data_IF_018732299716
#
_entry.id   IF_018732299716
#
_cell.length_a   1.000
_cell.length_b   1.000
_cell.length_c   1.000
_cell.angle_alpha   90.00
_cell.angle_beta   90.00
_cell.angle_gamma   90.00
#
_symmetry.space_group_name_H-M   'P 1'
#
loop_
_entity.id
_entity.type
_entity.pdbx_description
1 polymer ?
#
# COMPACT_ATOMS: atom_id res chain seq x y z
N UNK A 1 12.40 67.03 -19.52
CA UNK A 1 11.56 67.83 -18.13
C UNK A 1 10.13 67.16 -18.98
N UNK A 2 9.45 66.00 -18.58
CA UNK A 2 8.45 66.31 -18.40
C UNK A 2 7.29 65.72 -17.06
N UNK A 3 6.28 66.37 -16.90
CA UNK A 3 5.75 66.36 -15.14
C UNK A 3 4.96 65.47 -15.57
N UNK A 4 4.96 64.48 -14.28
CA UNK A 4 4.37 63.23 -13.47
C UNK A 4 3.11 64.10 -13.22
N UNK A 5 1.99 63.94 -13.68
CA UNK A 5 0.56 64.24 -12.74
C UNK A 5 0.04 63.26 -11.57
N UNK A 6 -0.42 62.93 -10.65
CA UNK A 6 -0.73 62.66 -9.25
C UNK A 6 -2.35 62.41 -9.80
N UNK A 7 -2.83 60.89 -10.09
CA UNK A 7 -4.32 60.73 -9.78
C UNK A 7 -4.54 60.54 -8.54
N UNK A 8 -5.14 61.15 -8.29
CA UNK A 8 -6.20 60.79 -6.47
C UNK A 8 -7.58 59.97 -6.47
N UNK A 9 -6.99 59.09 -6.22
CA UNK A 9 -8.36 57.89 -5.96
C UNK A 9 -8.58 57.78 -4.65
N UNK A 10 -10.57 58.66 -5.00
CA UNK A 10 -11.49 58.56 -3.75
C UNK A 10 -11.52 57.64 -3.37
N UNK A 11 -11.40 57.47 -1.93
CA UNK A 11 -12.11 56.07 -1.46
C UNK A 11 -13.84 56.67 -0.58
N UNK A 12 -14.95 56.54 -1.66
CA UNK A 12 -16.60 56.59 -1.04
C UNK A 12 -16.54 54.91 -0.23
N UNK A 13 -17.35 55.36 0.79
CA UNK A 13 -18.10 55.29 1.69
C UNK A 13 -18.86 53.89 1.37
N UNK A 14 -18.64 52.99 2.70
CA UNK A 14 -18.88 51.56 3.14
C UNK A 14 -20.08 52.27 4.29
N UNK A 15 -21.27 51.76 4.12
CA UNK A 15 -22.26 51.74 5.60
C UNK A 15 -21.70 51.15 6.30
N UNK A 16 -22.37 51.68 7.64
CA UNK A 16 -22.13 51.05 9.55
C UNK A 16 -23.35 50.18 9.43
N UNK A 17 -23.22 49.31 9.71
CA UNK A 17 -24.27 48.20 9.97
C UNK A 17 -24.55 48.19 11.56
N UNK A 18 -25.79 48.39 11.90
CA UNK A 18 -25.80 48.59 13.70
C UNK A 18 -25.36 47.44 14.55
N UNK A 19 -24.96 47.62 15.49
CA UNK A 19 -25.10 46.45 16.60
C UNK A 19 -25.97 46.21 17.17
N UNK A 20 -26.68 45.15 17.68
CA UNK A 20 -27.61 44.87 17.96
C UNK A 20 -27.09 43.81 19.13
N UNK A 21 -27.12 44.04 20.44
CA UNK A 21 -26.72 43.46 21.42
C UNK A 21 -27.12 42.18 22.04
N UNK A 22 -26.33 41.55 22.58
CA UNK A 22 -26.66 39.93 23.40
C UNK A 22 -26.35 40.22 24.97
N UNK A 23 -26.57 40.02 25.48
CA UNK A 23 -26.30 40.46 27.32
C UNK A 23 -26.17 38.72 27.42
N UNK A 24 -24.90 38.73 28.43
CA UNK A 24 -24.31 37.99 29.07
C UNK A 24 -25.06 37.95 30.19
N UNK A 25 -25.22 36.79 30.75
CA UNK A 25 -25.49 36.25 32.34
C UNK A 25 -24.38 35.29 32.31
N UNK A 26 -24.15 35.45 33.96
CA UNK A 26 -23.51 33.97 34.31
C UNK A 26 -24.10 33.16 35.30
N UNK A 27 -24.17 32.14 35.29
CA UNK A 27 -25.18 31.19 36.33
C UNK A 27 -23.53 29.99 36.64
N UNK A 28 -23.12 30.53 37.88
CA UNK A 28 -22.15 30.00 38.72
C UNK A 28 -23.56 28.94 39.70
N UNK A 29 -23.67 27.41 39.69
CA UNK A 29 -23.35 27.15 40.77
C UNK A 29 -23.03 25.82 41.07
N UNK A 30 -22.02 25.55 41.71
CA UNK A 30 -21.56 24.61 42.90
C UNK A 30 -21.36 23.08 43.10
N UNK A 31 -20.95 22.95 43.26
CA UNK A 31 -19.85 21.56 43.88
C UNK A 31 -21.16 20.73 44.23
N UNK A 32 -20.79 19.14 43.71
CA UNK A 32 -20.60 17.88 44.41
C UNK A 32 -19.64 17.36 44.00
N UNK A 33 -18.69 17.05 44.78
CA UNK A 33 -17.55 16.01 45.89
C UNK A 33 -18.15 14.67 45.96
N UNK A 34 -17.64 14.02 45.36
CA UNK A 34 -17.91 12.70 46.03
C UNK A 34 -16.79 11.82 45.75
N UNK A 35 -15.63 11.73 46.94
CA UNK A 35 -14.62 10.99 47.12
C UNK A 35 -15.43 9.52 47.76
N UNK A 36 -14.93 8.44 46.44
CA UNK A 36 -14.56 7.34 47.41
C UNK A 36 -13.16 6.60 46.89
N UNK A 37 -13.08 6.58 48.59
CA UNK A 37 -11.22 6.41 48.89
C UNK A 37 -11.67 4.65 49.15
N UNK A 38 -10.32 3.67 49.62
CA UNK A 38 -10.20 2.70 50.18
C UNK A 38 -10.78 1.27 49.75
N UNK A 39 -10.30 0.96 48.94
CA UNK A 39 -10.33 -0.70 48.83
C UNK A 39 -8.72 -1.15 49.01
N UNK A 40 -7.77 -1.24 50.33
CA UNK A 40 -6.66 -1.69 49.99
C UNK A 40 -6.41 -2.90 50.02
N UNK A 41 -5.89 -3.46 48.98
CA UNK A 41 -5.82 -5.10 48.74
C UNK A 41 -4.14 -5.47 48.82
N UNK A 42 -3.66 -5.77 50.12
CA UNK A 42 -2.36 -6.47 50.21
C UNK A 42 -2.15 -7.62 49.31
N UNK A 43 -0.70 -6.93 48.93
CA UNK A 43 0.75 -7.55 48.48
C UNK A 43 0.49 -8.73 49.33
N UNK A 44 0.32 -10.38 48.62
CA UNK A 44 0.63 -11.99 48.98
C UNK A 44 1.24 -12.28 48.07
N UNK A 45 3.03 -12.73 48.36
CA UNK A 45 4.03 -13.28 47.65
C UNK A 45 3.54 -14.68 47.16
N UNK A 46 3.68 -14.92 46.12
CA UNK A 46 4.27 -16.60 46.14
C UNK A 46 4.85 -16.94 44.76
N UNK A 47 5.92 -16.27 44.79
CA UNK A 47 6.84 -16.82 44.07
C UNK A 47 6.61 -18.42 43.96
N UNK A 48 5.91 -18.76 42.78
CA UNK A 48 6.52 -20.27 41.92
C UNK A 48 6.99 -20.33 40.65
N UNK A 49 8.38 -20.59 40.94
CA UNK A 49 9.47 -20.16 39.74
C UNK A 49 8.60 -21.33 38.40
N UNK A 50 8.69 -20.46 37.05
CA UNK A 50 8.33 -21.15 36.04
C UNK A 50 9.52 -20.79 35.09
N UNK A 51 10.65 -21.93 35.23
CA UNK A 51 11.61 -21.43 34.35
C UNK A 51 11.95 -20.94 32.89
N UNK A 52 13.19 -20.06 33.01
CA UNK A 52 12.87 -19.65 31.54
C UNK A 52 14.04 -20.81 30.55
N UNK A 53 13.27 -21.78 30.51
CA UNK A 53 13.86 -22.88 29.88
C UNK A 53 12.49 -23.59 28.71
N UNK A 54 11.24 -22.97 29.10
CA UNK A 54 10.35 -23.35 27.94
C UNK A 54 9.73 -22.58 27.17
N UNK A 55 10.42 -21.55 26.82
CA UNK A 55 10.52 -20.91 24.93
C UNK A 55 11.26 -20.99 24.56
N UNK A 56 11.79 -22.39 24.59
CA UNK A 56 12.82 -22.81 23.18
C UNK A 56 12.08 -23.89 22.36
N UNK A 57 11.70 -24.72 21.01
CA UNK A 57 11.22 -25.41 20.66
C UNK A 57 9.53 -25.52 20.63
N UNK A 58 8.88 -24.23 19.93
CA UNK A 58 7.63 -24.06 19.59
C UNK A 58 8.06 -23.77 17.96
N UNK A 59 8.51 -24.38 17.28
CA UNK A 59 9.32 -24.09 16.01
C UNK A 59 8.00 -24.65 14.90
N UNK A 60 8.07 -23.86 13.83
CA UNK A 60 6.96 -23.56 12.76
C UNK A 60 7.75 -24.79 12.18
N UNK A 61 7.67 -26.07 12.45
CA UNK A 61 8.17 -27.15 11.94
C UNK A 61 6.62 -27.59 10.84
N UNK A 62 6.73 -27.63 9.64
CA UNK A 62 5.60 -28.62 8.66
C UNK A 62 5.11 -29.57 9.50
N UNK A 63 4.04 -29.61 8.93
CA UNK A 63 3.06 -31.05 9.67
C UNK A 63 4.08 -31.90 8.67
N UNK A 64 5.16 -32.36 8.81
CA UNK A 64 6.03 -33.65 8.25
C UNK A 64 5.62 -34.91 8.91
N UNK A 65 4.87 -35.01 9.60
CA UNK A 65 5.02 -36.05 10.41
C UNK A 65 4.51 -37.47 9.67
N UNK A 66 4.45 -37.28 8.47
CA UNK A 66 3.56 -38.43 7.19
C UNK A 66 4.88 -38.91 6.99
N UNK A 67 5.79 -38.01 6.77
CA UNK A 67 7.73 -38.75 6.15
C UNK A 67 8.47 -39.20 7.03
N UNK A 68 8.41 -39.58 8.44
CA UNK A 68 9.15 -40.09 9.01
C UNK A 68 9.11 -41.80 9.92
N UNK A 69 8.95 -41.91 8.68
CA UNK A 69 8.38 -43.78 8.81
C UNK A 69 8.37 -44.93 8.30
N UNK A 70 9.61 -44.85 7.35
CA UNK A 70 9.77 -45.95 6.19
C UNK A 70 11.57 -45.83 5.73
N UNK A 71 12.04 -46.75 7.08
CA UNK A 71 13.08 -47.28 6.87
C UNK A 71 13.01 -47.88 5.06
N UNK A 72 13.38 -46.59 3.71
CA UNK A 72 13.27 -46.75 2.92
C UNK A 72 15.11 -47.60 2.38
N UNK A 73 15.36 -49.26 2.37
CA UNK A 73 16.21 -50.05 1.61
C UNK A 73 16.53 -49.43 0.42
N UNK A 74 18.11 -48.66 0.31
CA UNK A 74 19.12 -48.95 -0.48
C UNK A 74 18.04 -48.97 -2.00
N UNK A 75 17.27 -48.28 -2.71
CA UNK A 75 17.08 -48.07 -4.34
C UNK A 75 17.54 -46.66 -4.29
N UNK A 76 18.18 -46.88 -5.36
CA UNK A 76 18.33 -45.21 -6.39
C UNK A 76 17.56 -45.40 -7.26
N UNK A 77 15.84 -44.60 -7.09
CA UNK A 77 15.23 -44.29 -7.70
C UNK A 77 15.29 -43.22 -8.32
N UNK A 78 15.51 -42.56 -9.14
CA UNK A 78 15.60 -41.04 -10.20
C UNK A 78 15.00 -39.90 -9.72
N UNK A 79 15.80 -39.19 -8.96
CA UNK A 79 14.66 -37.68 -8.31
C UNK A 79 15.12 -37.29 -10.10
N UNK A 80 13.95 -36.74 -10.60
CA UNK A 80 13.86 -36.25 -11.82
C UNK A 80 13.99 -34.66 -11.52
N UNK A 81 15.15 -34.55 -12.15
CA UNK A 81 15.85 -32.85 -11.97
C UNK A 81 14.93 -32.33 -12.87
N UNK A 82 14.03 -31.60 -12.25
CA UNK A 82 13.07 -30.45 -12.94
C UNK A 82 14.35 -30.00 -13.52
N UNK A 83 14.54 -29.75 -14.94
CA UNK A 83 15.73 -29.03 -15.69
C UNK A 83 15.14 -27.31 -15.39
N UNK A 84 16.02 -26.76 -14.58
CA UNK A 84 16.40 -25.26 -14.25
C UNK A 84 16.39 -24.66 -15.79
N UNK A 85 15.45 -23.73 -16.36
CA UNK A 85 15.85 -23.71 -17.82
C UNK A 85 17.16 -23.12 -17.91
N UNK A 86 17.70 -22.90 -18.93
CA UNK A 86 19.08 -22.63 -19.18
C UNK A 86 19.09 -21.29 -19.27
N UNK A 87 20.54 -20.62 -18.76
CA UNK A 87 20.62 -19.33 -19.12
C UNK A 87 19.85 -18.44 -20.45
N UNK A 88 19.99 -19.50 -20.73
CA UNK A 88 20.00 -19.11 -22.71
C UNK A 88 18.11 -19.06 -22.90
N UNK A 89 17.33 -19.91 -22.24
CA UNK A 89 15.86 -19.75 -22.43
C UNK A 89 15.31 -18.09 -21.39
N UNK A 90 16.03 -18.23 -20.16
CA UNK A 90 15.94 -16.94 -19.62
C UNK A 90 16.09 -15.76 -19.82
N UNK A 91 17.44 -15.78 -20.79
CA UNK A 91 17.82 -14.25 -21.69
C UNK A 91 16.34 -14.30 -22.99
N UNK A 92 16.57 -15.47 -23.54
CA UNK A 92 15.40 -15.02 -24.18
C UNK A 92 14.32 -14.59 -23.88
N UNK A 93 13.29 -15.13 -22.90
CA UNK A 93 11.90 -14.88 -21.76
C UNK A 93 12.44 -13.40 -21.45
N UNK A 94 12.97 -12.88 -21.14
CA UNK A 94 13.67 -11.44 -20.58
C UNK A 94 13.39 -10.19 -21.62
N UNK A 95 13.70 -10.76 -22.83
CA UNK A 95 14.24 -10.24 -24.14
C UNK A 95 12.61 -10.12 -24.56
N UNK A 96 11.47 -11.36 -24.77
CA UNK A 96 10.20 -11.16 -24.77
C UNK A 96 9.45 -9.98 -24.17
N UNK A 97 9.60 -10.35 -23.01
CA UNK A 97 8.96 -9.48 -21.82
C UNK A 97 9.02 -8.25 -21.91
N UNK A 98 10.58 -7.47 -21.93
CA UNK A 98 10.84 -6.39 -22.22
C UNK A 98 10.10 -5.86 -23.93
N UNK A 99 10.23 -6.69 -24.66
CA UNK A 99 9.56 -6.45 -26.05
C UNK A 99 8.35 -5.91 -25.94
N UNK A 100 7.72 -6.74 -25.11
CA UNK A 100 5.99 -6.46 -24.90
C UNK A 100 5.94 -5.30 -24.03
N UNK A 101 6.92 -4.81 -23.18
CA UNK A 101 6.17 -3.66 -22.20
C UNK A 101 7.32 -2.40 -23.64
N UNK A 102 8.14 -2.94 -24.24
CA UNK A 102 7.96 -1.67 -25.37
C UNK A 102 6.95 -1.60 -26.17
N UNK A 103 5.93 -2.38 -26.91
CA UNK A 103 4.96 -2.53 -27.37
C UNK A 103 3.65 -1.76 -26.87
N UNK A 104 3.80 -1.63 -25.31
CA UNK A 104 3.00 -1.37 -25.27
C UNK A 104 2.27 -0.14 -24.93
N UNK A 105 3.83 0.65 -25.17
CA UNK A 105 4.19 2.11 -25.01
C UNK A 105 3.72 2.86 -26.26
N UNK A 106 2.43 3.82 -26.23
CA UNK A 106 1.69 4.58 -26.89
C UNK A 106 2.96 5.33 -27.94
N UNK A 107 3.01 4.87 -29.31
CA UNK A 107 3.85 5.57 -30.04
C UNK A 107 3.64 6.83 -30.82
N UNK A 108 3.97 8.27 -29.50
CA UNK A 108 3.14 9.54 -30.07
C UNK A 108 4.01 9.34 -31.07
N UNK A 109 3.60 9.92 -32.44
CA UNK A 109 3.34 9.98 -33.33
C UNK A 109 3.77 11.49 -33.66
N UNK A 110 5.01 12.08 -33.19
CA UNK A 110 5.81 13.41 -33.24
C UNK A 110 6.08 13.29 -34.76
N UNK A 111 5.07 13.86 -35.83
CA UNK A 111 5.40 13.82 -37.17
C UNK A 111 5.67 15.31 -37.06
N UNK A 112 6.84 16.12 -36.53
CA UNK A 112 7.24 17.13 -37.33
C UNK A 112 7.54 17.51 -38.42
N UNK A 113 6.25 18.14 -39.05
CA UNK A 113 6.95 18.75 -40.61
C UNK A 113 7.77 19.79 -40.27
N UNK A 114 9.14 19.79 -40.77
CA UNK A 114 10.11 20.95 -40.70
C UNK A 114 9.13 21.63 -42.19
N UNK A 115 9.36 22.88 -41.78
CA UNK A 115 9.72 23.72 -43.11
C UNK A 115 10.95 24.40 -42.65
N UNK A 116 11.21 24.51 -43.90
CA UNK A 116 12.93 25.62 -43.69
C UNK A 116 12.58 26.47 -44.66
N UNK A 117 13.26 27.68 -44.29
CA UNK A 117 13.35 28.86 -44.74
C UNK A 117 13.85 29.78 -43.69
N UNK A 118 15.72 30.28 -44.16
CA UNK A 118 15.88 31.64 -43.91
C UNK A 118 16.75 32.19 -42.75
N UNK A 119 17.46 32.40 -43.32
CA UNK A 119 19.13 32.96 -42.40
C UNK A 119 18.69 34.27 -42.58
N UNK A 120 18.96 34.79 -41.04
CA UNK A 120 20.40 36.05 -41.80
C UNK A 120 19.76 37.16 -39.89
N UNK A 121 21.07 37.23 -39.08
CA UNK A 121 21.22 38.14 -38.34
C UNK A 121 20.85 38.28 -36.88
N UNK A 122 21.96 38.54 -36.09
CA UNK A 122 22.00 38.80 -34.29
C UNK A 122 21.12 39.94 -34.05
N UNK A 123 20.56 39.91 -33.20
CA UNK A 123 21.12 40.70 -32.08
C UNK A 123 20.00 39.89 -31.05
N UNK A 124 20.45 40.18 -29.52
CA UNK A 124 19.72 40.49 -28.20
C UNK A 124 18.04 40.42 -28.37
N UNK A 125 17.87 38.96 -28.07
CA UNK A 125 16.62 38.75 -26.97
C UNK A 125 16.68 37.35 -26.56
N UNK A 126 16.91 37.75 -25.15
CA UNK A 126 16.50 36.19 -24.10
C UNK A 126 15.14 36.12 -24.27
N UNK A 127 14.91 35.51 -24.92
CA UNK A 127 13.15 34.91 -25.68
C UNK A 127 12.94 33.69 -24.45
N UNK A 128 12.84 33.77 -23.39
CA UNK A 128 12.50 32.70 -22.13
C UNK A 128 10.98 32.41 -23.19
N UNK A 129 11.42 31.54 -24.08
CA UNK A 129 10.65 30.27 -24.46
C UNK A 129 9.83 29.74 -23.23
N UNK A 130 8.85 29.86 -22.70
CA UNK A 130 8.04 29.74 -21.82
C UNK A 130 7.27 28.28 -22.77
N UNK A 131 7.91 27.31 -23.05
CA UNK A 131 7.34 25.75 -23.33
C UNK A 131 6.27 25.63 -22.27
N UNK A 132 5.18 26.71 -22.02
CA UNK A 132 3.60 26.37 -21.51
C UNK A 132 3.53 24.92 -22.57
N UNK A 133 4.44 23.86 -21.71
CA UNK A 133 3.56 22.71 -22.33
C UNK A 133 2.00 22.64 -22.41
N UNK A 134 1.75 22.40 -23.27
CA UNK A 134 -0.04 22.29 -23.50
C UNK A 134 0.28 21.29 -23.62
N UNK A 135 -0.08 20.15 -22.46
CA UNK A 135 -0.11 19.10 -22.20
C UNK A 135 -1.76 19.32 -21.90
N UNK A 136 -2.20 19.54 -23.19
CA UNK A 136 -3.72 19.93 -23.00
C UNK A 136 -4.28 19.13 -21.78
N UNK A 137 -5.29 20.03 -21.21
CA UNK A 137 -6.18 19.65 -20.94
C UNK A 137 -7.52 19.00 -20.69
N UNK A 138 -6.98 17.55 -21.83
CA UNK A 138 -7.77 16.36 -22.08
C UNK A 138 -8.52 16.11 -20.67
N UNK A 139 -9.86 16.67 -20.49
CA UNK A 139 -10.90 16.25 -19.10
C UNK A 139 -10.99 14.79 -19.08
N UNK A 140 -10.40 14.60 -17.68
CA UNK A 140 -10.55 13.49 -17.35
C UNK A 140 -11.68 12.78 -17.19
N UNK A 141 -11.71 11.76 -17.99
CA UNK A 141 -13.47 11.36 -18.19
C UNK A 141 -14.18 11.29 -17.14
N UNK A 142 -15.28 11.49 -16.82
CA UNK A 142 -16.13 11.94 -15.94
C UNK A 142 -16.87 10.28 -15.17
N UNK A 143 -15.63 9.35 -15.81
CA UNK A 143 -16.25 7.91 -15.02
C UNK A 143 -14.75 7.23 -14.26
N UNK A 144 -15.20 5.84 -14.35
CA UNK A 144 -14.46 4.87 -13.83
C UNK A 144 -13.24 4.74 -15.07
N UNK A 145 -11.83 5.01 -14.65
CA UNK A 145 -10.82 4.24 -15.69
C UNK A 145 -10.87 3.08 -15.90
N UNK A 146 -12.01 1.89 -16.14
CA UNK A 146 -11.34 0.76 -16.68
C UNK A 146 -10.29 0.95 -17.46
N UNK A 147 -9.14 0.90 -17.80
CA UNK A 147 -8.38 0.64 -18.53
C UNK A 147 -7.05 0.74 -17.29
N UNK A 148 -7.08 2.04 -16.09
CA UNK A 148 -5.86 1.66 -15.18
C UNK A 148 -6.42 0.17 -14.12
N UNK A 149 -7.21 0.08 -14.15
CA UNK A 149 -8.31 -1.03 -13.53
C UNK A 149 -7.69 -2.02 -14.50
N UNK A 150 -8.10 -2.53 -15.49
CA UNK A 150 -7.54 -3.27 -16.21
C UNK A 150 -5.93 -4.10 -16.02
N UNK A 151 -5.33 -2.74 -16.06
CA UNK A 151 -3.80 -3.03 -16.26
C UNK A 151 -3.30 -3.04 -14.64
N UNK A 152 -4.02 -2.90 -13.46
CA UNK A 152 -3.67 -3.34 -11.88
C UNK A 152 -3.80 -4.66 -12.30
N UNK A 153 -4.86 -5.48 -12.47
CA UNK A 153 -5.23 -6.63 -12.83
C UNK A 153 -4.07 -7.57 -12.76
N UNK A 154 -3.79 -6.76 -14.40
CA UNK A 154 -3.11 -7.63 -15.26
C UNK A 154 -1.65 -7.66 -14.33
N UNK A 155 -1.32 -6.59 -14.14
CA UNK A 155 -0.36 -6.56 -13.34
C UNK A 155 -0.18 -7.01 -11.90
N UNK A 156 -1.12 -7.54 -11.18
CA UNK A 156 -1.32 -8.44 -9.99
C UNK A 156 -1.23 -9.84 -10.63
N UNK A 157 -1.60 -10.65 -11.67
CA UNK A 157 -1.71 -12.14 -11.97
C UNK A 157 -0.65 -12.10 -12.88
N UNK A 158 0.25 -11.22 -13.04
CA UNK A 158 1.88 -11.33 -13.66
C UNK A 158 2.64 -11.63 -12.56
N UNK A 159 2.11 -10.93 -11.77
CA UNK A 159 2.86 -10.80 -10.61
C UNK A 159 2.70 -12.10 -9.72
N UNK A 160 1.84 -12.41 -9.63
CA UNK A 160 1.67 -13.92 -9.06
C UNK A 160 1.95 -14.97 -9.64
N UNK A 161 1.70 -14.84 -11.17
CA UNK A 161 1.99 -15.84 -12.17
C UNK A 161 3.48 -16.37 -12.06
N UNK A 162 4.49 -14.76 -12.29
CA UNK A 162 5.87 -15.20 -11.88
C UNK A 162 6.28 -16.14 -10.80
N UNK A 163 5.62 -15.65 -9.75
CA UNK A 163 5.82 -16.24 -8.26
C UNK A 163 5.43 -17.68 -8.19
N UNK A 164 4.60 -18.11 -8.69
CA UNK A 164 4.49 -19.02 -8.68
C UNK A 164 4.65 -20.27 -9.31
N UNK A 165 5.15 -19.63 -10.85
CA UNK A 165 6.08 -19.97 -11.30
C UNK A 165 7.42 -20.79 -11.29
N UNK A 166 8.47 -19.70 -9.71
CA UNK A 166 9.00 -19.95 -9.04
C UNK A 166 9.53 -20.89 -8.40
N UNK A 167 7.86 -21.09 -7.98
CA UNK A 167 7.60 -22.18 -6.59
C UNK A 167 7.63 -23.76 -6.64
N UNK A 168 8.45 -24.24 -6.25
CA UNK A 168 8.50 -25.88 -6.30
C UNK A 168 7.64 -26.14 -5.60
N UNK A 169 7.00 -27.57 -6.55
CA UNK A 169 5.33 -28.26 -6.29
C UNK A 169 5.22 -28.21 -4.70
N UNK A 170 6.17 -28.48 -3.79
CA UNK A 170 6.41 -28.58 -2.62
C UNK A 170 6.21 -27.49 -1.41
N UNK A 171 6.78 -26.42 -2.28
CA UNK A 171 5.53 -24.87 -1.69
C UNK A 171 4.48 -24.60 -2.43
N UNK A 172 4.15 -24.96 -3.59
CA UNK A 172 2.47 -24.84 -3.87
C UNK A 172 1.72 -25.69 -3.05
N UNK A 173 1.98 -26.90 -2.44
CA UNK A 173 0.87 -27.32 -1.97
C UNK A 173 1.07 -26.80 -0.35
N UNK A 174 1.95 -26.67 -0.03
CA UNK A 174 2.23 -25.65 1.35
C UNK A 174 1.43 -24.34 1.19
N UNK A 175 1.24 -23.66 0.25
CA UNK A 175 0.53 -22.61 -0.02
C UNK A 175 -0.68 -22.54 0.19
N UNK A 176 -1.29 -23.65 -0.97
CA UNK A 176 -2.61 -24.62 -0.96
C UNK A 176 -3.16 -24.95 0.35
N UNK A 177 -2.43 -25.87 1.14
CA UNK A 177 -2.63 -25.95 2.51
C UNK A 177 -3.11 -25.13 3.45
N UNK A 178 -2.49 -23.94 3.35
CA UNK A 178 -2.49 -22.79 4.27
C UNK A 178 -3.62 -21.55 3.97
N UNK A 179 -4.20 -22.05 2.81
CA UNK A 179 -5.46 -21.85 2.31
C UNK A 179 -6.88 -22.11 2.43
N UNK A 180 -7.33 -22.57 3.86
CA UNK A 180 -8.47 -22.98 4.57
C UNK A 180 -9.62 -21.81 4.79
N UNK A 181 -10.85 -21.98 3.82
CA UNK A 181 -11.41 -21.15 3.53
C UNK A 181 -12.31 -21.25 4.95
N UNK A 182 -12.26 -19.97 6.28
CA UNK A 182 -12.90 -20.23 7.25
C UNK A 182 -13.83 -18.83 7.86
N UNK A 183 -14.85 -18.85 7.57
CA UNK A 183 -16.16 -17.49 8.39
C UNK A 183 -14.95 -17.26 9.88
N UNK A 184 -14.71 -17.83 10.44
CA UNK A 184 -13.89 -17.27 11.71
C UNK A 184 -12.68 -16.78 11.47
N UNK A 185 -11.94 -16.99 10.75
CA UNK A 185 -10.55 -16.10 9.81
C UNK A 185 -10.89 -15.10 9.13
N UNK A 186 -11.66 -15.06 8.21
CA UNK A 186 -12.54 -14.04 7.69
C UNK A 186 -12.73 -13.29 8.87
N UNK A 187 -13.20 -13.15 9.88
CA UNK A 187 -14.22 -12.08 11.13
C UNK A 187 -12.62 -11.65 11.81
N UNK A 188 -11.40 -12.99 11.95
CA UNK A 188 -10.29 -12.34 12.63
C UNK A 188 -9.68 -11.70 11.51
N UNK A 189 -9.30 -11.74 10.28
CA UNK A 189 -9.04 -10.91 9.08
C UNK A 189 -9.30 -9.70 9.34
N UNK A 190 -10.27 -9.10 9.51
CA UNK A 190 -11.40 -7.94 9.12
C UNK A 190 -11.20 -6.82 10.82
N UNK A 191 -11.14 -7.53 12.10
CA UNK A 191 -10.64 -7.36 13.17
C UNK A 191 -9.13 -7.04 13.10
N UNK A 192 -8.35 -7.97 12.50
CA UNK A 192 -7.18 -7.63 11.84
C UNK A 192 -6.57 -6.29 11.40
N UNK A 193 -6.98 -5.85 10.72
CA UNK A 193 -7.20 -4.60 9.99
C UNK A 193 -7.35 -3.27 11.07
N UNK A 194 -8.02 -3.41 12.00
CA UNK A 194 -8.05 -2.36 13.21
C UNK A 194 -6.76 -1.72 13.51
N UNK A 195 -5.55 -2.19 14.17
CA UNK A 195 -4.55 -1.96 14.33
C UNK A 195 -4.10 -1.52 13.08
N UNK A 196 -4.08 -1.55 11.65
CA UNK A 196 -3.81 -0.98 10.76
C UNK A 196 -4.45 0.58 10.59
N UNK A 197 -5.43 0.54 10.72
CA UNK A 197 -6.22 1.78 10.60
C UNK A 197 -5.73 2.81 11.92
N UNK A 198 -5.46 2.66 13.09
CA UNK A 198 -5.17 2.97 14.46
C UNK A 198 -3.89 3.54 14.19
N UNK A 199 -2.94 2.41 13.42
CA UNK A 199 -1.56 3.35 12.83
C UNK A 199 -1.66 4.44 11.98
N UNK A 200 -2.51 4.14 10.89
CA UNK A 200 -2.72 5.14 9.89
C UNK A 200 -3.13 6.94 10.12
N UNK A 201 -4.28 6.50 11.54
CA UNK A 201 -4.50 7.61 11.73
C UNK A 201 -3.52 8.29 12.89
N UNK A 202 -2.67 7.15 13.57
CA UNK A 202 -1.53 8.07 14.29
C UNK A 202 -0.89 8.79 13.25
N UNK A 203 -0.55 8.04 12.15
CA UNK A 203 0.26 8.83 11.46
C UNK A 203 0.12 9.43 10.81
N UNK A 204 -1.05 10.08 10.67
CA UNK A 204 -1.56 11.49 10.33
C UNK A 204 -1.83 12.60 11.18
N UNK A 205 -1.50 12.26 12.50
CA UNK A 205 -1.18 13.24 13.48
C UNK A 205 -0.20 13.54 13.37
N UNK A 206 1.03 13.07 12.85
CA UNK A 206 2.24 13.46 13.46
C UNK A 206 2.43 14.32 12.12
N UNK A 207 3.55 15.43 12.13
CA UNK A 207 3.35 16.58 11.25
C UNK A 207 5.38 16.47 10.91
N UNK A 208 5.67 14.78 11.11
CA UNK A 208 7.35 14.69 10.20
C UNK A 208 7.29 15.14 8.96
N UNK A 209 8.49 15.37 8.49
CA UNK A 209 8.63 16.19 6.89
C UNK A 209 8.90 15.07 5.80
N UNK A 210 8.95 13.93 6.59
CA UNK A 210 9.05 12.96 5.37
C UNK A 210 7.96 11.95 5.10
N UNK A 211 7.04 12.38 6.11
CA UNK A 211 5.43 11.56 5.77
C UNK A 211 4.60 12.57 5.18
N UNK A 212 5.02 14.13 5.37
CA UNK A 212 4.39 14.69 4.48
C UNK A 212 4.66 14.83 3.08
N UNK A 213 5.60 14.61 2.65
CA UNK A 213 6.37 14.12 1.64
C UNK A 213 5.61 13.10 0.24
N UNK A 214 5.25 11.77 1.82
CA UNK A 214 4.34 10.66 1.40
C UNK A 214 3.47 11.08 0.51
N UNK A 215 2.59 12.13 1.65
CA UNK A 215 1.27 12.49 1.68
C UNK A 215 0.92 12.94 0.20
N UNK A 216 2.26 14.40 -0.11
CA UNK A 216 2.17 15.03 -1.01
C UNK A 216 2.05 14.17 -2.75
N UNK A 217 3.02 13.36 -2.39
CA UNK A 217 3.60 12.26 -3.64
C UNK A 217 2.36 10.89 -3.57
N UNK A 218 1.62 10.69 -3.01
CA UNK A 218 0.49 10.18 -2.91
C UNK A 218 -0.82 10.55 -3.11
N UNK A 219 -0.63 12.45 -2.77
CA UNK A 219 -1.94 13.23 -3.19
C UNK A 219 -1.75 13.30 -4.57
N UNK A 220 -0.26 13.34 -5.23
CA UNK A 220 -0.16 13.56 -6.72
C UNK A 220 -0.24 12.22 -7.62
N UNK A 221 -0.49 11.60 -6.78
CA UNK A 221 -0.69 9.68 -7.82
C UNK A 221 -1.99 9.51 -7.12
N UNK A 222 -2.72 9.96 -6.45
CA UNK A 222 -3.94 10.37 -6.50
C UNK A 222 -5.05 10.67 -7.50
N UNK A 223 -3.82 11.72 -8.28
CA UNK A 223 -4.65 12.48 -9.57
C UNK A 223 -4.30 11.14 -10.58
N UNK A 224 -3.77 10.15 -10.33
CA UNK A 224 -4.04 8.72 -11.23
C UNK A 224 -5.22 7.79 -10.26
N UNK A 225 -5.76 8.25 -9.24
CA UNK A 225 -7.19 7.60 -8.82
C UNK A 225 -8.12 8.35 -9.71
N UNK A 226 -7.96 9.51 -10.83
CA UNK A 226 -9.25 9.08 -11.93
C UNK A 226 -9.44 7.59 -12.12
N UNK A 227 -9.21 6.74 -11.32
CA UNK A 227 -9.58 5.36 -11.11
C UNK A 227 -11.49 5.45 -10.58
N UNK A 228 -11.81 6.39 -10.29
CA UNK A 228 -13.05 6.36 -9.83
C UNK A 228 -13.96 7.95 -10.44
N UNK A 229 -13.17 9.12 -11.12
CA UNK A 229 -13.46 10.37 -11.75
C UNK A 229 -13.91 10.67 -10.61
N UNK A 230 -14.39 12.02 -10.83
CA UNK A 230 -14.13 13.59 -10.18
C UNK A 230 -15.89 13.64 -9.75
N UNK A 231 -16.61 12.79 -10.08
CA UNK A 231 -18.26 12.89 -9.22
C UNK A 231 -18.19 12.32 -8.12
N UNK A 232 -18.86 12.59 -7.03
CA UNK A 232 -18.94 11.83 -5.35
C UNK A 232 -19.86 10.58 -5.74
N UNK A 233 -19.50 9.18 -6.03
CA UNK A 233 -20.16 7.73 -6.72
C UNK A 233 -20.17 6.81 -5.42
N UNK A 234 -19.97 6.80 -4.30
CA UNK A 234 -19.51 6.12 -2.84
C UNK A 234 -19.52 4.91 -3.59
N UNK A 235 -21.29 4.13 -3.48
CA UNK A 235 -21.32 2.84 -3.27
C UNK A 235 -20.72 2.43 -5.15
N UNK A 236 -20.13 3.14 -6.49
CA UNK A 236 -19.83 2.16 -7.19
C UNK A 236 -18.36 2.42 -7.01
N UNK A 237 -17.84 2.85 -6.12
CA UNK A 237 -16.62 3.27 -5.38
C UNK A 237 -15.90 1.90 -5.04
N UNK A 238 -16.80 1.22 -4.18
CA UNK A 238 -16.70 0.54 -2.95
C UNK A 238 -17.53 -0.89 -4.13
N UNK A 239 -18.11 -1.22 -4.61
CA UNK A 239 -18.22 -2.13 -5.44
C UNK A 239 -17.11 -2.58 -6.03
N UNK A 240 -16.12 -1.86 -6.78
CA UNK A 240 -15.62 -1.81 -7.45
C UNK A 240 -14.02 -2.46 -6.76
N UNK A 241 -13.72 -1.61 -5.65
CA UNK A 241 -12.64 -0.98 -5.13
C UNK A 241 -12.83 -2.62 -4.08
N UNK A 242 -13.56 -3.16 -3.71
CA UNK A 242 -13.51 -4.44 -2.46
C UNK A 242 -13.02 -5.85 -3.89
N UNK A 243 -13.83 -6.08 -4.56
CA UNK A 243 -12.92 -7.39 -5.13
C UNK A 243 -11.01 -6.98 -6.03
N UNK A 244 -11.01 -5.64 -5.95
CA UNK A 244 -9.69 -4.99 -6.67
C UNK A 244 -8.58 -5.24 -5.06
N UNK A 245 -9.14 -4.67 -3.59
CA UNK A 245 -8.21 -5.01 -2.91
C UNK A 245 -8.19 -6.11 -2.45
N UNK A 246 -9.43 -7.46 -2.88
CA UNK A 246 -9.42 -8.40 -2.37
C UNK A 246 -8.16 -9.21 -3.33
N UNK A 247 -8.17 -8.67 -4.78
CA UNK A 247 -6.86 -9.40 -5.56
C UNK A 247 -5.72 -9.07 -5.07
N UNK A 248 -5.12 -7.80 -5.19
CA UNK A 248 -3.94 -7.03 -4.38
C UNK A 248 -3.93 -8.00 -3.56
N UNK A 249 -4.53 -7.92 -2.78
CA UNK A 249 -4.41 -8.62 -1.35
C UNK A 249 -3.74 -10.03 -1.36
N UNK A 250 -4.71 -10.75 -2.01
CA UNK A 250 -4.21 -12.30 -2.37
C UNK A 250 -3.26 -12.70 -3.13
N UNK A 251 -2.60 -11.88 -3.75
CA UNK A 251 -1.50 -11.90 -4.50
C UNK A 251 -0.04 -11.66 -3.67
N UNK A 252 -0.38 -10.22 -2.98
CA UNK A 252 0.86 -9.79 -2.05
C UNK A 252 0.62 -10.67 -1.11
N UNK A 253 -0.04 -10.97 -0.66
CA UNK A 253 0.05 -12.12 0.59
C UNK A 253 0.34 -13.43 0.26
N UNK A 254 0.15 -14.17 -0.90
CA UNK A 254 0.67 -15.10 -1.29
C UNK A 254 2.02 -15.13 -1.61
N UNK A 255 2.66 -14.18 -2.59
CA UNK A 255 3.69 -13.83 -2.27
C UNK A 255 4.69 -13.24 -1.26
N UNK A 256 4.44 -12.63 -0.54
CA UNK A 256 4.98 -11.75 0.76
C UNK A 256 5.28 -12.43 2.28
N UNK A 257 4.41 -13.28 2.25
CA UNK A 257 3.81 -14.18 3.36
C UNK A 257 3.88 -15.69 3.68
N UNK A 258 3.40 -16.11 1.80
CA UNK A 258 3.79 -17.56 1.50
C UNK A 258 4.79 -18.03 1.27
N UNK A 259 5.10 -17.09 -0.36
CA UNK A 259 6.15 -17.43 -0.83
C UNK A 259 7.61 -17.47 -0.84
N UNK A 260 8.14 -16.12 -0.37
CA UNK A 260 9.52 -15.05 0.11
C UNK A 260 9.59 -16.03 1.25
N UNK A 261 9.22 -16.45 2.25
CA UNK A 261 9.41 -16.83 3.34
C UNK A 261 10.26 -18.36 3.47
N UNK A 262 9.06 -18.93 2.79
CA UNK A 262 9.19 -20.09 2.64
C UNK A 262 10.60 -20.44 1.86
N UNK A 263 10.86 -19.79 0.39
CA UNK A 263 12.10 -19.62 -0.12
C UNK A 263 13.19 -19.29 0.42
N UNK A 264 13.21 -18.60 1.63
CA UNK A 264 14.16 -17.92 2.05
C UNK A 264 14.48 -19.04 3.57
N UNK A 265 13.71 -19.78 3.66
CA UNK A 265 13.89 -20.73 5.46
C UNK A 265 14.26 -21.95 4.34
N UNK A 266 13.97 -22.51 3.01
CA UNK A 266 14.41 -23.26 2.47
C UNK A 266 16.20 -23.11 1.53
N UNK A 267 16.22 -22.07 1.68
CA UNK A 267 17.64 -21.80 0.89
C UNK A 267 18.86 -21.39 1.70
N UNK A 268 18.40 -20.83 3.15
CA UNK A 268 19.44 -19.94 3.53
C UNK A 268 19.67 -20.65 5.33
N UNK A 269 18.41 -21.07 5.36
CA UNK A 269 18.33 -21.86 7.13
C UNK A 269 18.26 -21.12 8.44
N UNK A 270 17.84 -19.57 7.82
CA UNK A 270 17.73 -18.72 8.35
C UNK A 270 16.81 -18.23 10.15
N UNK A 271 16.95 -18.02 10.91
CA UNK A 271 15.89 -17.80 11.89
C UNK A 271 14.43 -17.26 11.94
N UNK A 272 13.48 -17.51 11.93
CA UNK A 272 11.91 -17.15 11.47
C UNK A 272 12.25 -15.79 11.71
N UNK A 273 12.59 -14.43 13.18
CA UNK A 273 12.81 -13.47 12.73
C UNK A 273 13.88 -12.90 11.77
N UNK A 274 14.72 -13.09 11.04
CA UNK A 274 15.09 -12.70 10.04
C UNK A 274 14.53 -12.79 8.67
N UNK A 275 13.86 -13.85 8.75
CA UNK A 275 13.15 -14.31 6.92
C UNK A 275 11.83 -12.82 7.27
N UNK A 276 11.21 -13.07 8.79
CA UNK A 276 10.06 -11.61 8.42
C UNK A 276 11.07 -10.68 8.40
N UNK A 277 11.80 -10.50 8.68
CA UNK A 277 12.83 -9.21 8.99
C UNK A 277 12.69 -8.90 7.58
N UNK A 278 13.37 -9.57 6.58
CA UNK A 278 13.65 -10.07 4.84
C UNK A 278 12.27 -9.49 4.30
N UNK A 279 11.36 -10.49 4.82
CA UNK A 279 9.75 -10.14 3.49
C UNK A 279 9.38 -8.83 3.69
N UNK A 280 9.78 -8.19 5.24
CA UNK A 280 9.46 -6.93 5.57
C UNK A 280 10.39 -6.08 4.58
N UNK A 281 11.18 -5.96 4.67
CA UNK A 281 12.04 -5.17 3.63
C UNK A 281 11.74 -5.24 2.24
N UNK A 282 11.56 -6.41 1.31
CA UNK A 282 11.04 -6.38 0.27
C UNK A 282 9.47 -6.17 -0.06
N UNK A 283 8.63 -6.08 1.09
CA UNK A 283 7.42 -5.78 0.60
C UNK A 283 7.60 -4.05 1.04
N UNK A 284 8.60 -2.87 1.65
CA UNK A 284 8.80 -1.74 1.85
C UNK A 284 9.18 -1.40 0.54
N UNK A 285 10.58 -2.26 0.01
CA UNK A 285 11.18 -2.08 -1.43
C UNK A 285 9.90 -2.19 -2.42
N UNK A 286 9.07 -3.20 -2.46
CA UNK A 286 8.30 -2.90 -3.83
C UNK A 286 7.60 -1.55 -4.03
N UNK A 287 7.11 -1.03 -2.96
CA UNK A 287 6.13 0.27 -2.24
C UNK A 287 6.95 1.83 -1.92
N UNK A 288 7.97 1.53 -2.31
CA UNK A 288 9.19 2.19 -2.12
C UNK A 288 9.05 3.76 -2.99
N UNK A 289 7.79 4.38 -3.77
CA UNK A 289 7.49 5.67 -4.21
C UNK A 289 8.57 6.62 -2.87
N UNK A 290 8.67 6.84 -1.86
CA UNK A 290 9.29 7.35 -0.64
C UNK A 290 9.74 6.93 0.08
N UNK A 291 11.12 6.88 0.80
CA UNK A 291 11.35 6.72 1.77
C UNK A 291 10.41 6.23 2.86
N UNK A 292 9.62 7.11 2.92
CA UNK A 292 8.17 6.84 3.98
C UNK A 292 7.00 5.97 3.63
N UNK A 293 6.66 5.71 2.82
CA UNK A 293 6.05 5.00 2.22
C UNK A 293 7.17 2.94 2.04
N UNK A 294 7.57 3.23 1.92
CA UNK A 294 8.63 2.51 2.13
C UNK A 294 8.66 1.45 3.90
N UNK A 295 8.95 2.26 4.42
CA UNK A 295 9.25 2.26 5.85
C UNK A 295 7.77 1.73 6.51
N UNK A 296 6.70 2.43 6.35
CA UNK A 296 5.23 1.93 6.15
C UNK A 296 4.45 0.60 6.12
N UNK A 297 5.05 0.48 4.25
CA UNK A 297 4.73 -0.53 4.10
C UNK A 297 5.37 -1.78 4.47
N UNK A 298 6.83 -2.00 5.04
CA UNK A 298 7.94 -2.38 5.86
C UNK A 298 7.15 -2.98 7.46
N UNK A 299 6.50 -1.64 7.99
CA UNK A 299 6.08 -1.96 9.04
C UNK A 299 4.93 -2.61 9.44
N UNK A 300 4.08 -2.41 8.15
CA UNK A 300 2.84 -3.29 8.03
C UNK A 300 2.58 -4.43 7.41
N UNK A 301 3.96 -4.69 6.67
CA UNK A 301 4.39 -5.92 6.47
C UNK A 301 4.62 -7.10 7.42
N UNK A 302 5.76 -6.45 8.01
CA UNK A 302 6.14 -7.06 9.39
C UNK A 302 4.67 -7.56 10.38
N UNK A 303 3.47 -6.45 10.52
CA UNK A 303 2.52 -6.82 11.62
C UNK A 303 1.41 -8.10 10.49
N UNK A 304 1.51 -7.94 9.39
CA UNK A 304 0.29 -8.68 9.02
C UNK A 304 1.64 -10.46 8.71
N UNK A 305 2.60 -10.20 8.88
CA UNK A 305 3.43 -11.47 9.04
C UNK A 305 3.22 -12.32 10.46
N UNK A 306 3.29 -10.87 11.58
CA UNK A 306 2.74 -11.62 12.83
C UNK A 306 1.26 -11.89 13.10
N UNK A 307 0.24 -11.56 11.51
CA UNK A 307 -1.01 -12.37 11.63
C UNK A 307 -1.05 -13.23 11.56
N UNK A 308 0.19 -13.70 10.11
CA UNK A 308 0.23 -15.24 9.64
C UNK A 308 0.33 -16.01 10.93
N UNK A 309 1.71 -15.56 11.49
CA UNK A 309 2.65 -16.66 12.49
C UNK A 309 1.50 -16.82 13.66
N UNK A 310 0.77 -15.96 13.93
CA UNK A 310 -0.33 -16.17 15.11
C UNK A 310 -1.51 -16.95 14.94
N UNK A 311 -2.09 -16.66 13.74
CA UNK A 311 -3.40 -17.48 13.28
C UNK A 311 -2.73 -18.85 12.54
N UNK A 312 -1.62 -19.10 12.02
CA UNK A 312 -1.36 -19.81 10.42
C UNK A 312 -2.18 -19.91 9.54
N UNK A 313 -2.75 -19.03 9.19
CA UNK A 313 -3.68 -18.89 8.10
C UNK A 313 -3.38 -18.18 7.68
N UNK A 314 -3.07 -18.12 6.17
CA UNK A 314 -3.02 -17.20 4.86
C UNK A 314 -4.01 -16.33 4.95
N UNK A 315 -5.57 -16.41 4.89
CA UNK A 315 -6.80 -15.74 4.81
C UNK A 315 -6.89 -14.94 5.65
N UNK A 316 -5.97 -15.15 6.79
CA UNK A 316 -6.05 -13.87 8.02
C UNK A 316 -5.49 -12.60 7.66
N UNK A 317 -4.09 -12.47 6.99
CA UNK A 317 -3.81 -11.70 6.25
C UNK A 317 -4.15 -11.30 4.95
N UNK A 318 -4.65 -11.96 3.80
CA UNK A 318 -5.46 -11.70 2.80
C UNK A 318 -6.76 -10.58 3.39
N UNK A 319 -7.35 -11.17 4.30
CA UNK A 319 -8.95 -10.15 4.20
C UNK A 319 -8.32 -8.91 5.13
N UNK A 320 -6.90 -8.90 6.45
CA UNK A 320 -6.95 -7.95 7.07
C UNK A 320 -6.12 -6.88 5.54
N UNK A 321 -5.89 -7.36 4.83
CA UNK A 321 -5.00 -6.26 3.92
C UNK A 321 -6.52 -5.99 3.01
N UNK A 322 -6.91 -6.55 2.87
CA UNK A 322 -8.28 -6.41 1.35
C UNK A 322 -8.59 -5.35 1.87
N UNK A 323 -9.36 -5.43 3.78
CA UNK A 323 -10.16 -4.91 4.30
C UNK A 323 -9.75 -3.36 4.49
N UNK A 324 -8.47 -3.27 4.85
CA UNK A 324 -7.69 -1.84 4.78
C UNK A 324 -7.77 -1.38 3.78
N UNK A 325 -7.09 -1.96 2.37
CA UNK A 325 -7.35 -1.25 0.99
C UNK A 325 -8.63 -1.02 0.71
N UNK A 326 -9.60 -1.34 0.64
CA UNK A 326 -10.81 -0.84 0.40
C UNK A 326 -11.34 -0.25 0.80
N UNK A 327 -10.89 0.56 2.48
CA UNK A 327 -11.34 1.43 2.78
C UNK A 327 -10.46 2.28 2.63
N UNK A 328 -9.45 2.30 2.28
CA UNK A 328 -8.62 3.72 2.11
C UNK A 328 -8.73 4.21 0.69
N UNK A 329 -9.51 2.95 -0.53
CA UNK A 329 -9.85 3.37 -1.89
C UNK A 329 -10.87 4.51 -1.48
N UNK A 330 -12.29 3.84 -0.97
CA UNK A 330 -13.02 4.60 -0.24
C UNK A 330 -12.93 5.75 0.21
N UNK A 331 -12.25 6.00 1.33
CA UNK A 331 -11.48 7.53 2.24
C UNK A 331 -10.93 8.49 0.96
N UNK A 332 -9.92 7.77 0.41
CA UNK A 332 -9.43 8.19 -0.87
C UNK A 332 -10.48 9.13 -1.59
N UNK A 333 -11.23 8.20 -1.84
CA UNK A 333 -12.51 9.10 -2.86
C UNK A 333 -13.22 10.05 -2.30
N UNK A 334 -13.29 10.09 -1.08
CA UNK A 334 -14.54 11.12 0.03
C UNK A 334 -13.84 11.96 0.03
N UNK A 335 -12.17 11.87 0.42
CA UNK A 335 -11.62 12.97 0.33
C UNK A 335 -11.36 14.11 -0.48
N UNK A 336 -10.94 13.33 -1.75
CA UNK A 336 -10.73 13.93 -3.41
C UNK A 336 -12.04 14.35 -4.06
N UNK A 337 -13.33 13.91 -3.79
CA UNK A 337 -14.04 15.22 -4.09
C UNK A 337 -15.01 15.94 -3.45
N UNK A 338 -14.19 15.60 -2.12
CA UNK A 338 -14.85 17.23 -1.07
C UNK A 338 -13.88 18.14 -1.18
N UNK A 339 -12.83 18.43 -2.16
CA UNK A 339 -11.66 19.07 -2.27
C UNK A 339 -12.48 20.79 -2.94
N UNK A 340 -12.80 21.80 -3.00
CA UNK A 340 -13.30 22.65 -3.80
C UNK A 340 -12.62 22.85 -5.22
N UNK A 341 -13.52 23.00 -6.14
CA UNK A 341 -12.70 22.95 -7.54
C UNK A 341 -12.82 24.90 -7.72
#
# INVERSE_FOLDING_TARGET
MGGVSNGRVRNDQLPSIEATGFRSQPTRVATRQERASFGCLRRDSQERGLGARAIRQRGWSPRSNSLRGRQLNSRQDEFVSGEALSREEFEAWSAAAAAAAAAASPTGDGRRTGSANGASDASDATTSVCVEEVYSSRASPAGINWTSILLSVVDQVLFLGFFAWLATPAIREQLRSSFVLSFPGIGLGAAGAVPMFVYGLYLGTQNWPWLKRHEQKAAADIKDLNLFGRRRQVARVAVVSVPLAMLVALCEECVYRGLVPLLLVAKTGLPVAAVVGISAVFCGARHAGTLGSAIDAAVLGMYVHCLLLSTRSILVPIVAHAVFDAILFVVGHLKETARPQ
#
